data_IF_076112716628
#
_entry.id   IF_076112716628
#
_cell.length_a   1.000
_cell.length_b   1.000
_cell.length_c   1.000
_cell.angle_alpha   90.00
_cell.angle_beta   90.00
_cell.angle_gamma   90.00
#
_symmetry.space_group_name_H-M   'P 1'
#
loop_
_entity.id
_entity.type
_entity.pdbx_description
1 polymer ?
#
# COMPACT_ATOMS: atom_id res chain seq x y z
N UNK A 1 2.35 -38.86 -7.81
CA UNK A 1 2.92 -38.76 -6.50
C UNK A 1 4.06 -37.70 -6.21
N UNK A 2 3.76 -36.48 -6.43
CA UNK A 2 5.15 -35.65 -5.65
C UNK A 2 5.22 -35.59 -4.43
N UNK A 3 6.29 -35.61 -4.30
CA UNK A 3 6.61 -35.72 -2.81
C UNK A 3 6.91 -34.14 -1.83
N UNK A 4 6.61 -34.16 -0.69
CA UNK A 4 6.07 -32.52 -0.06
C UNK A 4 6.51 -32.69 1.30
N UNK A 5 7.77 -32.89 1.33
CA UNK A 5 8.87 -32.45 2.86
C UNK A 5 9.62 -31.88 3.19
N UNK A 6 10.37 -30.85 1.84
CA UNK A 6 11.02 -29.66 1.67
C UNK A 6 10.88 -28.50 1.26
N UNK A 7 10.40 -27.66 2.27
CA UNK A 7 9.94 -26.12 2.44
C UNK A 7 10.88 -25.65 1.29
N UNK A 8 10.74 -26.14 0.42
CA UNK A 8 11.81 -25.37 -1.14
C UNK A 8 10.67 -24.99 -1.65
N UNK A 9 10.59 -23.46 -1.73
CA UNK A 9 9.66 -22.63 -2.54
C UNK A 9 10.66 -22.94 -4.09
N UNK A 10 9.57 -22.88 -4.96
CA UNK A 10 9.87 -23.05 -6.26
C UNK A 10 9.89 -21.77 -7.16
N UNK A 11 11.74 -21.31 -6.73
CA UNK A 11 11.95 -20.43 -7.18
C UNK A 11 12.24 -20.16 -8.64
N UNK A 12 11.23 -20.01 -9.91
CA UNK A 12 11.56 -19.71 -10.84
C UNK A 12 12.55 -18.87 -11.30
N UNK A 13 13.46 -19.10 -12.11
CA UNK A 13 14.45 -17.83 -12.75
C UNK A 13 14.05 -16.59 -13.05
N UNK A 14 13.81 -15.89 -12.31
CA UNK A 14 12.93 -14.47 -12.83
C UNK A 14 11.36 -14.20 -12.19
N UNK A 15 11.02 -14.84 -11.40
CA UNK A 15 10.04 -14.53 -10.70
C UNK A 15 10.46 -13.59 -9.47
N UNK A 16 10.39 -12.27 -9.71
CA UNK A 16 10.91 -11.00 -8.87
C UNK A 16 9.35 -11.23 -7.74
N UNK A 17 8.11 -11.28 -8.21
CA UNK A 17 7.13 -11.84 -8.02
C UNK A 17 7.08 -12.25 -7.06
N UNK A 18 6.96 -13.46 -7.41
CA UNK A 18 7.11 -14.50 -5.89
C UNK A 18 8.18 -14.36 -5.04
N UNK A 19 9.26 -13.64 -5.39
CA UNK A 19 10.39 -13.28 -4.30
C UNK A 19 9.86 -12.67 -3.26
N UNK A 20 9.16 -11.78 -3.98
CA UNK A 20 8.42 -10.33 -3.06
C UNK A 20 7.88 -10.83 -2.65
N UNK A 21 6.49 -11.99 -3.03
CA UNK A 21 5.39 -12.10 -2.17
C UNK A 21 6.00 -12.94 -1.09
N UNK A 22 6.97 -14.10 -0.63
CA UNK A 22 7.76 -14.32 0.13
C UNK A 22 8.14 -13.73 0.85
N UNK A 23 9.22 -12.29 0.60
CA UNK A 23 9.33 -11.40 1.21
C UNK A 23 8.39 -10.57 2.48
N UNK A 24 7.14 -10.58 1.65
CA UNK A 24 6.08 -9.76 2.08
C UNK A 24 5.32 -10.78 3.48
N UNK A 25 5.18 -11.88 2.93
CA UNK A 25 4.83 -13.42 3.99
C UNK A 25 5.71 -13.41 4.86
N UNK A 26 7.31 -13.41 4.94
CA UNK A 26 7.92 -13.30 5.96
C UNK A 26 8.14 -11.64 6.80
N UNK A 27 7.69 -10.93 6.69
CA UNK A 27 7.66 -9.70 6.75
C UNK A 27 6.36 -9.02 7.99
N UNK A 28 5.32 -9.48 7.09
CA UNK A 28 3.62 -9.34 7.58
C UNK A 28 2.82 -10.47 8.02
N UNK A 29 3.09 -11.63 8.57
CA UNK A 29 2.71 -12.89 8.49
C UNK A 29 1.32 -12.79 9.22
N UNK A 30 0.95 -12.10 10.03
CA UNK A 30 -0.01 -12.22 10.61
C UNK A 30 -1.23 -11.71 9.54
N UNK A 31 -1.23 -10.25 8.81
CA UNK A 31 -1.90 -9.85 7.69
C UNK A 31 -2.14 -10.94 6.56
N UNK A 32 -1.01 -11.34 6.45
CA UNK A 32 -1.01 -12.40 5.04
C UNK A 32 -1.92 -13.76 5.39
N UNK A 33 -2.02 -14.09 6.85
CA UNK A 33 -2.89 -15.14 7.00
C UNK A 33 -4.26 -14.63 7.73
N UNK A 34 -4.64 -13.44 7.80
CA UNK A 34 -5.93 -12.76 7.98
C UNK A 34 -6.30 -12.99 6.42
N UNK A 35 -5.80 -12.17 5.46
CA UNK A 35 -5.85 -12.14 3.94
C UNK A 35 -6.31 -13.19 3.56
N UNK A 36 -5.11 -14.47 3.76
CA UNK A 36 -5.85 -16.02 3.32
C UNK A 36 -6.94 -16.53 3.55
N UNK A 37 -7.07 -16.60 5.13
CA UNK A 37 -8.75 -16.94 5.76
C UNK A 37 -9.61 -16.64 5.06
N UNK A 38 -9.63 -15.08 4.85
CA UNK A 38 -11.22 -14.45 4.46
C UNK A 38 -11.19 -14.91 2.74
N UNK A 39 -10.04 -15.12 1.71
CA UNK A 39 -10.32 -15.78 0.83
C UNK A 39 -10.83 -16.98 0.70
N UNK A 40 -10.02 -18.22 1.72
CA UNK A 40 -10.94 -19.36 1.62
C UNK A 40 -12.02 -18.99 2.03
N UNK A 41 -12.56 -18.16 3.00
CA UNK A 41 -14.09 -17.98 3.49
C UNK A 41 -14.97 -18.01 2.58
N UNK A 42 -14.36 -17.16 1.46
CA UNK A 42 -14.96 -16.27 0.76
C UNK A 42 -15.33 -17.41 -0.75
N UNK A 43 -14.21 -18.24 -0.78
CA UNK A 43 -14.46 -19.63 -1.68
C UNK A 43 -15.43 -20.51 -1.53
N UNK A 44 -15.76 -20.53 0.12
CA UNK A 44 -16.48 -21.55 0.39
C UNK A 44 -18.43 -21.03 0.12
N UNK A 45 -18.49 -19.86 0.04
CA UNK A 45 -20.08 -19.05 -0.01
C UNK A 45 -20.33 -18.72 -1.08
N UNK A 46 -20.86 -19.30 -1.95
CA UNK A 46 -21.47 -18.63 -3.37
C UNK A 46 -22.50 -17.41 -3.29
N UNK A 47 -21.78 -15.94 -3.30
CA UNK A 47 -22.14 -14.91 -3.45
C UNK A 47 -21.99 -13.99 -3.77
N UNK A 48 -22.54 -13.20 -4.96
CA UNK A 48 -22.22 -12.35 -5.37
C UNK A 48 -21.20 -10.81 -4.92
N UNK A 49 -22.03 -10.45 -3.57
CA UNK A 49 -21.75 -9.71 -2.95
C UNK A 49 -20.63 -9.45 -2.27
N UNK A 50 -19.77 -10.41 -2.02
CA UNK A 50 -18.57 -10.67 -1.48
C UNK A 50 -17.27 -11.08 -2.54
N UNK A 51 -17.84 -10.78 -3.90
CA UNK A 51 -17.02 -10.45 -5.05
C UNK A 51 -15.98 -9.44 -4.56
N UNK A 52 -16.85 -8.39 -4.13
CA UNK A 52 -16.09 -6.72 -4.34
C UNK A 52 -14.89 -6.48 -3.00
N UNK A 53 -15.52 -7.64 -1.79
CA UNK A 53 -14.33 -7.48 -0.76
C UNK A 53 -13.06 -8.27 -1.37
N UNK A 54 -13.24 -9.45 -1.59
CA UNK A 54 -12.67 -10.11 -1.90
C UNK A 54 -11.40 -9.74 -3.08
N UNK A 55 -11.93 -8.97 -4.11
CA UNK A 55 -11.06 -8.26 -5.21
C UNK A 55 -10.66 -6.69 -4.27
N UNK A 56 -10.83 -6.02 -3.46
CA UNK A 56 -10.37 -4.93 -2.22
C UNK A 56 -9.38 -5.74 -1.77
N UNK A 57 -9.17 -7.30 -1.33
CA UNK A 57 -8.59 -8.02 -0.57
C UNK A 57 -6.93 -8.16 -1.56
N UNK A 58 -7.53 -8.62 -2.25
CA UNK A 58 -6.55 -9.08 -3.74
C UNK A 58 -5.71 -8.12 -4.03
N UNK A 59 -6.62 -6.92 -4.59
CA UNK A 59 -5.80 -5.48 -5.34
C UNK A 59 -4.81 -4.56 -3.69
N UNK A 60 -5.41 -5.08 -2.57
CA UNK A 60 -4.58 -4.25 -1.64
C UNK A 60 -2.92 -5.32 -1.65
N UNK A 61 -3.28 -6.79 -1.27
CA UNK A 61 -2.28 -7.92 -1.16
C UNK A 61 -1.00 -7.44 -2.53
N UNK A 62 -1.51 -6.76 -3.32
CA UNK A 62 -0.76 -6.85 -4.86
C UNK A 62 0.30 -5.48 -4.72
N UNK A 63 -1.44 -4.31 -4.62
CA UNK A 63 -0.43 -3.17 -4.76
C UNK A 63 -0.74 -2.08 -3.48
N UNK A 64 -1.21 -2.40 -1.97
CA UNK A 64 -1.21 -2.14 -0.83
C UNK A 64 0.07 -1.30 -0.74
N UNK A 65 -0.05 -0.31 0.24
CA UNK A 65 0.50 0.66 0.84
C UNK A 65 0.21 0.92 2.48
N UNK A 66 0.44 0.99 3.61
CA UNK A 66 0.67 2.11 4.75
C UNK A 66 1.42 3.19 4.99
N UNK A 67 0.39 4.44 5.00
CA UNK A 67 1.26 5.91 5.13
C UNK A 67 0.60 5.89 6.39
N UNK A 68 1.73 6.21 7.24
CA UNK A 68 1.49 6.48 8.92
C UNK A 68 1.98 7.42 8.73
N UNK A 69 1.38 8.71 9.65
CA UNK A 69 1.98 10.18 10.13
C UNK A 69 2.01 10.68 11.62
N UNK A 70 3.08 11.11 11.92
CA UNK A 70 2.32 11.92 13.18
C UNK A 70 1.70 13.24 13.21
N UNK A 71 1.60 13.59 12.04
CA UNK A 71 0.64 14.86 12.04
C UNK A 71 -0.48 14.60 10.93
N UNK A 72 -1.64 14.57 11.77
CA UNK A 72 -2.93 14.18 11.00
C UNK A 72 -2.98 15.02 10.05
N UNK A 73 -2.60 16.13 9.44
CA UNK A 73 -3.09 17.48 8.68
C UNK A 73 -1.75 17.03 7.53
N UNK A 74 -0.96 16.80 7.31
CA UNK A 74 -0.36 15.60 6.53
C UNK A 74 -0.99 14.55 5.64
N UNK A 75 -1.44 13.69 6.52
CA UNK A 75 -2.65 12.28 6.09
C UNK A 75 -3.95 12.97 5.52
N UNK A 76 -4.41 14.55 5.98
CA UNK A 76 -5.51 14.96 5.48
C UNK A 76 -5.46 15.44 3.91
N UNK A 77 -4.43 16.36 3.84
CA UNK A 77 -3.62 16.71 2.72
C UNK A 77 -3.61 15.45 1.41
N UNK A 78 -3.24 13.97 1.77
CA UNK A 78 -3.09 13.36 1.42
C UNK A 78 -4.80 13.14 0.62
N UNK A 79 -5.05 12.89 1.24
CA UNK A 79 -6.68 12.67 1.27
C UNK A 79 -7.32 13.09 0.76
N UNK A 80 -6.99 14.60 0.21
CA UNK A 80 -7.62 16.12 -0.14
C UNK A 80 -6.87 15.85 -1.60
N UNK A 81 -5.82 15.30 -1.96
CA UNK A 81 -5.08 14.94 -3.67
C UNK A 81 -4.03 16.56 -3.68
N UNK A 82 -3.95 16.84 -1.87
CA UNK A 82 -3.17 18.82 -2.23
C UNK A 82 -1.08 17.96 -2.58
N UNK A 83 -1.48 17.54 -4.07
CA UNK A 83 -0.10 16.94 -3.86
C UNK A 83 0.90 17.78 -3.71
N UNK A 84 1.13 18.92 -4.75
CA UNK A 84 2.52 20.05 -4.37
C UNK A 84 2.37 20.47 -3.35
N UNK A 85 1.34 20.50 -2.29
CA UNK A 85 1.62 21.15 -0.92
C UNK A 85 1.83 20.23 -0.01
N UNK A 86 1.13 18.88 -0.03
CA UNK A 86 2.32 17.83 0.32
C UNK A 86 3.86 17.48 0.18
N UNK A 87 3.96 17.30 -0.58
CA UNK A 87 5.21 16.68 -1.28
C UNK A 87 6.25 17.78 -1.92
N UNK A 88 6.12 19.30 -2.13
CA UNK A 88 6.85 20.37 -2.55
C UNK A 88 6.69 21.04 -1.02
N UNK A 89 6.06 21.57 -0.87
CA UNK A 89 5.52 23.27 0.40
C UNK A 89 6.05 22.31 1.62
N UNK A 90 5.38 21.17 2.26
CA UNK A 90 5.75 20.45 2.91
C UNK A 90 6.87 19.12 3.11
N UNK A 91 7.47 18.95 1.98
CA UNK A 91 8.41 18.41 2.12
C UNK A 91 9.54 17.35 3.12
N UNK A 92 9.79 18.43 3.98
CA UNK A 92 10.56 17.85 5.44
C UNK A 92 9.93 17.79 6.01
N UNK A 93 8.21 17.92 6.37
CA UNK A 93 7.70 17.66 7.18
C UNK A 93 7.22 15.86 6.89
N UNK A 94 6.66 15.58 5.50
CA UNK A 94 6.81 14.19 4.82
C UNK A 94 8.08 13.49 5.56
N UNK A 95 9.05 13.66 5.00
CA UNK A 95 10.13 12.95 4.85
C UNK A 95 10.68 12.81 7.33
N UNK A 96 10.17 13.92 8.35
CA UNK A 96 10.12 13.58 9.26
C UNK A 96 9.16 13.14 10.07
N UNK A 97 8.10 13.20 9.63
CA UNK A 97 6.72 12.93 9.88
C UNK A 97 5.91 11.85 9.43
N UNK A 98 6.07 11.91 8.25
CA UNK A 98 5.44 10.35 7.67
C UNK A 98 6.33 9.00 7.30
N UNK A 99 5.81 8.21 7.43
CA UNK A 99 6.27 6.66 6.83
C UNK A 99 5.28 6.08 6.06
N UNK A 100 6.10 5.36 4.89
CA UNK A 100 5.57 5.03 3.56
C UNK A 100 6.23 3.50 3.81
N UNK A 101 4.86 2.17 3.80
CA UNK A 101 5.51 1.17 3.69
C UNK A 101 5.11 0.48 3.14
N UNK A 102 5.95 -0.30 2.19
CA UNK A 102 4.90 -1.22 1.30
C UNK A 102 4.43 -1.94 1.89
N UNK A 103 3.39 -2.62 1.19
CA UNK A 103 2.76 -4.26 1.61
C UNK A 103 2.61 -4.61 0.14
N UNK A 104 2.33 -4.34 -0.85
CA UNK A 104 1.80 -5.19 -2.32
C UNK A 104 3.20 -5.31 -2.94
N UNK A 105 3.29 -6.81 -3.14
CA UNK A 105 4.14 -7.49 -3.48
C UNK A 105 4.41 -6.92 -4.96
N UNK A 106 3.70 -6.66 -6.15
CA UNK A 106 3.65 -6.16 -7.46
C UNK A 106 4.23 -4.66 -7.56
N UNK A 107 3.53 -4.13 -5.88
CA UNK A 107 4.38 -2.84 -5.79
C UNK A 107 6.18 -2.98 -5.93
N UNK A 108 6.25 -3.56 -5.46
CA UNK A 108 8.11 -3.56 -5.07
C UNK A 108 8.55 -4.15 -6.58
N UNK A 109 7.94 -4.98 -7.52
CA UNK A 109 8.64 -4.88 -8.76
C UNK A 109 8.84 -4.31 -9.37
N UNK A 110 7.30 -3.30 -9.73
CA UNK A 110 7.11 -2.07 -10.46
C UNK A 110 8.10 -0.96 -9.98
N UNK A 111 8.66 -0.34 -8.64
CA UNK A 111 9.27 -0.11 -7.85
C UNK A 111 11.30 -0.16 -8.51
N UNK A 112 10.95 -1.51 -9.45
CA UNK A 112 12.45 -1.26 -9.85
C UNK A 112 12.36 -0.97 -11.30
N UNK A 113 11.47 -0.82 -11.66
CA UNK A 113 11.36 0.11 -12.94
C UNK A 113 10.24 0.81 -13.45
N UNK A 114 10.20 1.66 -12.17
CA UNK A 114 8.91 2.55 -12.05
C UNK A 114 8.43 3.53 -13.59
N UNK A 115 7.21 3.46 -13.35
CA UNK A 115 6.47 4.17 -14.74
C UNK A 115 5.67 5.15 -14.29
N UNK A 116 5.64 6.19 -15.25
CA UNK A 116 4.23 7.54 -14.95
C UNK A 116 3.16 6.45 -14.50
N UNK A 117 2.60 7.26 -13.98
CA UNK A 117 1.21 6.94 -13.60
C UNK A 117 1.23 5.97 -12.21
N UNK A 118 2.33 4.88 -11.81
CA UNK A 118 2.80 4.22 -10.97
C UNK A 118 1.68 4.62 -9.23
N UNK A 119 0.52 3.60 -9.08
CA UNK A 119 -0.33 4.07 -8.19
C UNK A 119 -0.53 2.65 -6.95
N UNK A 120 -0.24 2.94 -5.34
CA UNK A 120 -0.39 2.42 -4.98
C UNK A 120 -1.74 2.63 -4.30
N UNK A 121 -2.40 1.46 -3.34
CA UNK A 121 -3.78 2.07 -2.49
C UNK A 121 -3.20 1.91 -1.06
N UNK A 122 -3.65 2.71 -0.41
CA UNK A 122 -2.78 3.43 0.60
C UNK A 122 -3.84 3.32 1.39
N UNK A 123 -3.68 2.73 2.62
CA UNK A 123 -4.34 3.10 3.92
C UNK A 123 -3.61 3.86 4.49
N UNK A 124 -4.05 4.58 5.80
CA UNK A 124 -3.86 5.75 6.29
C UNK A 124 -3.88 5.77 7.51
N UNK A 125 -2.56 6.16 8.82
CA UNK A 125 -2.47 5.92 9.93
C UNK A 125 -2.08 6.93 10.16
N UNK A 126 -2.84 7.25 11.90
CA UNK A 126 -2.01 8.44 12.66
C UNK A 126 -1.49 7.56 13.82
N UNK A 127 -0.08 7.74 13.82
CA UNK A 127 0.55 7.33 15.17
C UNK A 127 0.92 8.92 15.35
N UNK A 128 1.45 8.06 16.60
CA UNK A 128 2.74 9.56 17.36
C UNK A 128 4.50 9.75 17.12
N UNK A 129 4.61 10.52 17.45
CA UNK A 129 5.98 11.29 17.72
C UNK A 129 6.74 9.76 17.94
N UNK A 130 6.82 9.20 18.89
CA UNK A 130 7.31 7.65 19.51
C UNK A 130 7.98 6.44 18.46
N UNK A 131 6.23 6.53 17.65
CA UNK A 131 6.22 5.50 16.98
C UNK A 131 7.35 5.59 16.16
N UNK A 132 7.06 7.11 15.34
CA UNK A 132 8.16 7.14 14.03
C UNK A 132 9.94 6.94 14.82
N UNK A 133 10.21 6.94 16.43
CA UNK A 133 11.49 6.14 16.59
C UNK A 133 11.51 5.31 16.49
N UNK A 134 10.35 4.06 16.59
CA UNK A 134 10.80 2.95 16.69
C UNK A 134 11.92 2.22 16.08
N UNK A 135 12.70 1.35 15.96
CA UNK A 135 13.47 0.94 15.15
C UNK A 135 12.43 -0.09 14.17
N UNK A 136 13.12 0.00 12.70
CA UNK A 136 12.07 -0.32 11.57
C UNK A 136 11.86 -1.93 11.69
N UNK A 137 11.94 -2.48 12.83
CA UNK A 137 11.86 -4.17 12.79
C UNK A 137 10.41 -4.20 13.83
N UNK A 138 10.59 -3.24 14.30
CA UNK A 138 9.55 -2.99 15.64
C UNK A 138 8.54 -2.49 14.81
N UNK A 139 8.45 -1.09 13.81
CA UNK A 139 7.28 -0.70 12.80
C UNK A 139 7.02 -1.67 12.26
N UNK A 140 7.54 -2.73 11.69
CA UNK A 140 7.24 -2.88 10.74
C UNK A 140 6.68 -4.70 11.25
N UNK A 141 6.94 -4.65 12.78
CA UNK A 141 5.92 -5.71 13.34
C UNK A 141 4.35 -4.78 13.95
N UNK A 142 4.49 -3.49 14.17
CA UNK A 142 3.29 -2.53 14.68
C UNK A 142 2.58 -2.71 13.63
N UNK A 143 2.73 -2.39 12.30
CA UNK A 143 2.37 -2.64 11.12
C UNK A 143 1.46 -3.68 10.37
N UNK A 144 1.85 -4.92 10.55
CA UNK A 144 1.20 -6.00 10.61
C UNK A 144 0.26 -6.32 11.57
N UNK A 145 0.25 -5.90 12.72
CA UNK A 145 -0.71 -6.17 13.63
C UNK A 145 -1.79 -5.09 13.42
N UNK A 146 -1.73 -3.58 12.59
CA UNK A 146 -2.41 -2.60 12.52
C UNK A 146 -3.29 -3.06 11.21
N UNK A 147 -2.51 -3.74 10.53
CA UNK A 147 -2.95 -4.22 8.83
C UNK A 147 -3.60 -5.26 9.44
N UNK A 148 -3.56 -6.36 9.55
CA UNK A 148 -4.60 -7.36 10.50
C UNK A 148 -5.79 -6.99 11.38
N UNK A 149 -5.97 -5.75 11.93
CA UNK A 149 -7.03 -5.53 12.42
C UNK A 149 -8.00 -4.40 11.65
N UNK A 150 -7.23 -4.34 10.71
CA UNK A 150 -8.34 -3.23 9.29
C UNK A 150 -8.37 -3.90 8.29
N UNK A 151 -8.18 -5.00 8.10
CA UNK A 151 -8.25 -5.94 6.84
C UNK A 151 -9.43 -6.59 8.19
N UNK A 152 -9.46 -7.29 8.84
CA UNK A 152 -10.33 -7.87 9.79
C UNK A 152 -11.50 -7.61 10.36
N UNK A 153 -11.34 -6.39 10.13
CA UNK A 153 -12.88 -5.37 10.82
C UNK A 153 -13.76 -5.05 9.82
N UNK A 154 -13.62 -5.78 8.39
CA UNK A 154 -14.63 -5.32 7.31
C UNK A 154 -14.60 -3.64 6.60
N UNK A 155 -13.86 -3.17 7.17
CA UNK A 155 -13.34 -1.61 7.06
C UNK A 155 -13.38 -1.31 5.26
N UNK A 156 -12.65 -2.60 4.87
CA UNK A 156 -12.59 -2.30 3.50
C UNK A 156 -13.14 -2.96 2.57
N UNK A 157 -14.40 -2.63 2.24
CA UNK A 157 -14.86 -3.92 1.18
C UNK A 157 -14.83 -3.80 -0.50
N UNK A 158 -14.39 -2.39 -0.76
CA UNK A 158 -14.14 -2.53 -2.24
C UNK A 158 -12.73 -1.20 -2.64
N UNK A 159 -12.41 -1.77 -3.68
CA UNK A 159 -10.77 -1.36 -3.95
C UNK A 159 -10.96 0.05 -3.59
N UNK A 160 -12.08 0.64 -4.17
CA UNK A 160 -12.34 2.97 -3.91
C UNK A 160 -11.98 2.95 -2.30
N UNK A 161 -12.13 2.41 -1.45
CA UNK A 161 -11.93 2.09 -0.02
C UNK A 161 -10.13 3.20 0.29
N UNK A 162 -9.85 2.11 -0.68
CA UNK A 162 -8.54 2.55 -0.38
C UNK A 162 -8.19 3.90 -0.92
N UNK A 163 -6.74 4.58 -0.44
CA UNK A 163 -6.81 6.09 -1.06
C UNK A 163 -5.14 5.38 -1.88
N UNK A 164 -6.01 6.33 -3.62
CA UNK A 164 -4.82 6.26 -4.76
C UNK A 164 -3.47 7.12 -4.32
N UNK A 165 -2.00 6.17 -4.05
CA UNK A 165 -0.99 7.31 -4.09
C UNK A 165 -0.39 6.85 -4.61
N UNK A 166 0.01 8.38 -5.96
CA UNK A 166 1.25 8.05 -6.87
C UNK A 166 2.05 8.28 -6.04
N UNK A 167 2.75 7.01 -5.95
CA UNK A 167 4.49 6.27 -5.47
C UNK A 167 5.53 7.21 -5.92
N UNK A 168 5.68 7.66 -6.91
CA UNK A 168 6.64 8.62 -8.14
C UNK A 168 6.47 10.14 -6.94
N UNK A 169 5.78 10.46 -5.99
CA UNK A 169 5.75 11.61 -5.64
C UNK A 169 6.46 11.20 -4.23
N UNK A 170 6.73 10.54 -3.88
CA UNK A 170 6.89 10.34 -2.27
C UNK A 170 8.16 10.66 -2.65
N UNK A 171 9.18 11.80 -1.65
CA UNK A 171 10.22 11.94 -2.06
C UNK A 171 11.51 10.86 -1.67
N UNK A 172 12.06 10.82 -2.33
CA UNK A 172 13.32 9.77 -2.60
C UNK A 172 13.14 8.83 -3.28
N UNK A 173 11.54 8.29 -3.82
CA UNK A 173 11.58 7.17 -5.07
C UNK A 173 12.23 7.74 -6.43
N UNK A 174 11.73 8.93 -6.74
CA UNK A 174 12.59 9.18 -7.96
C UNK A 174 13.35 9.96 -7.70
N UNK A 175 14.58 10.74 -8.60
CA UNK A 175 15.23 11.96 -8.80
C UNK A 175 14.65 13.11 -8.96
N UNK A 176 13.65 12.78 -10.00
CA UNK A 176 13.04 13.95 -10.93
C UNK A 176 11.93 14.51 -9.60
N UNK A 177 11.34 13.91 -8.69
CA UNK A 177 10.41 14.51 -7.67
C UNK A 177 11.13 15.73 -6.54
N UNK A 178 12.27 15.56 -7.00
CA UNK A 178 12.84 16.92 -5.92
C UNK A 178 12.67 18.59 -7.32
N UNK A 179 11.79 18.49 -8.26
CA UNK A 179 12.25 19.51 -8.60
C UNK A 179 10.08 19.75 -8.39
N UNK A 180 10.06 20.67 -8.37
CA UNK A 180 8.66 21.66 -7.82
C UNK A 180 7.65 20.98 -9.72
N UNK A 181 8.08 21.95 -10.43
CA UNK A 181 7.60 21.57 -11.66
C UNK A 181 7.38 20.00 -12.21
N UNK A 182 7.44 18.75 -11.47
CA UNK A 182 7.74 17.45 -11.42
C UNK A 182 5.86 17.14 -10.99
N UNK A 183 5.63 17.86 -9.89
CA UNK A 183 4.20 18.15 -9.74
C UNK A 183 2.91 18.73 -10.43
N UNK A 184 3.35 19.28 -11.76
CA UNK A 184 2.55 19.99 -12.29
C UNK A 184 1.81 19.11 -13.36
N UNK A 185 2.05 17.68 -13.48
CA UNK A 185 1.58 16.65 -14.20
C UNK A 185 0.61 16.22 -14.05
N UNK A 186 -0.47 16.93 -13.85
CA UNK A 186 -2.27 16.41 -13.31
C UNK A 186 -2.32 15.11 -13.97
N UNK A 187 -2.09 14.38 -15.06
CA UNK A 187 -2.04 13.46 -15.54
C UNK A 187 -1.96 12.55 -14.28
N UNK A 188 -0.41 12.64 -14.01
CA UNK A 188 0.02 11.79 -12.66
C UNK A 188 -0.48 11.79 -11.48
N UNK A 189 -0.23 13.40 -11.11
CA UNK A 189 -0.84 14.02 -9.88
C UNK A 189 -2.04 14.14 -10.26
N UNK A 190 -3.17 13.48 -9.90
CA UNK A 190 -4.76 14.04 -10.62
C UNK A 190 -5.43 14.48 -8.86
N UNK A 191 -6.21 15.95 -9.62
CA UNK A 191 -6.82 16.59 -8.23
C UNK A 191 -7.46 16.11 -7.58
N UNK A 192 -8.19 15.18 -7.74
CA UNK A 192 -9.32 14.60 -6.95
C UNK A 192 -9.58 13.12 -7.75
N UNK A 193 -10.73 11.93 -6.98
CA UNK A 193 -11.51 10.91 -7.51
C UNK A 193 -12.20 11.92 -8.68
N UNK A 194 -12.51 10.85 -9.76
CA UNK A 194 -13.16 11.75 -10.71
C UNK A 194 -14.56 11.43 -10.69
N UNK A 195 -15.37 11.82 -10.40
CA UNK A 195 -17.21 11.80 -9.93
C UNK A 195 -17.30 11.64 -11.48
N UNK A 196 -17.75 10.54 -11.54
CA UNK A 196 -18.41 9.90 -13.33
C UNK A 196 -19.51 10.60 -12.71
N UNK A 197 -19.96 11.51 -13.67
CA UNK A 197 -21.29 12.32 -14.04
C UNK A 197 -21.52 11.15 -14.66
N UNK A 198 -22.94 10.82 -13.28
CA UNK A 198 -23.60 10.01 -14.16
C UNK A 198 -25.09 11.13 -15.00
N UNK A 199 -24.83 10.86 -16.29
CA UNK A 199 -25.95 10.90 -17.25
C UNK A 199 -26.46 9.90 -17.93
#
# INVERSE_FOLDING_TARGET
MPDLESGAVETRPDNWHDWFNALVWLTFPQTKIAISARHVRAMALDGQVRGSERDALTHFDECGIVVLSSDPALLDLLRAFQWKTLFVERRAEVERRMRFIVFGHATYEALLKPFRGLTAKAVLHEVDAAWLQMPVAAQLVAVDALLTADLSSGRYTRPRDFQPLPLLGIPGVVPENADPAYYDDTWQFRPGRRTGNAQ
#
